data_IF_704995519114
#
_entry.id   IF_704995519114
#
_cell.length_a   1.000
_cell.length_b   1.000
_cell.length_c   1.000
_cell.angle_alpha   90.00
_cell.angle_beta   90.00
_cell.angle_gamma   90.00
#
_symmetry.space_group_name_H-M   'P 1'
#
loop_
_entity.id
_entity.type
_entity.pdbx_description
1 polymer ?
#
# COMPACT_ATOMS: atom_id res chain seq x y z
N UNK A 1 -0.17 -18.11 -14.62
CA UNK A 1 -1.42 -18.63 -15.03
C UNK A 1 -2.59 -17.58 -13.39
N UNK A 2 -2.59 -16.84 -13.75
CA UNK A 2 -3.59 -16.16 -12.75
C UNK A 2 -5.07 -16.90 -12.12
N UNK A 3 -4.51 -17.36 -10.88
CA UNK A 3 -5.47 -17.83 -9.96
C UNK A 3 -6.41 -17.65 -9.17
N UNK A 4 -7.62 -18.00 -8.52
CA UNK A 4 -8.50 -16.78 -7.91
C UNK A 4 -7.72 -16.06 -6.52
N UNK A 5 -7.41 -16.63 -6.41
CA UNK A 5 -6.11 -16.07 -5.16
C UNK A 5 -5.67 -14.99 -5.09
N UNK A 6 -4.68 -14.70 -6.78
CA UNK A 6 -4.07 -13.58 -6.79
C UNK A 6 -4.89 -12.32 -7.57
N UNK A 7 -6.33 -12.46 -7.85
CA UNK A 7 -7.79 -11.60 -8.14
C UNK A 7 -7.63 -11.18 -6.37
N UNK A 8 -8.07 -11.60 -5.78
CA UNK A 8 -8.35 -11.67 -4.51
C UNK A 8 -7.07 -10.99 -3.52
N UNK A 9 -5.96 -11.58 -3.92
CA UNK A 9 -5.09 -10.95 -2.97
C UNK A 9 -4.28 -9.72 -3.35
N UNK A 10 -4.44 -8.94 -4.86
CA UNK A 10 -3.44 -8.06 -5.47
C UNK A 10 -4.60 -6.87 -5.97
N UNK A 11 -5.61 -7.69 -6.83
CA UNK A 11 -6.49 -6.73 -7.45
C UNK A 11 -7.70 -6.56 -6.90
N UNK A 12 -7.79 -6.57 -5.68
CA UNK A 12 -9.07 -6.16 -4.97
C UNK A 12 -8.63 -5.12 -3.78
N UNK A 13 -7.15 -5.59 -3.45
CA UNK A 13 -6.72 -4.23 -2.76
C UNK A 13 -6.25 -3.35 -3.50
N UNK A 14 -6.07 -3.40 -4.64
CA UNK A 14 -5.72 -2.52 -5.57
C UNK A 14 -6.90 -1.65 -5.98
N UNK A 15 -7.57 -2.37 -6.61
CA UNK A 15 -8.91 -1.51 -6.80
C UNK A 15 -9.27 -0.56 -5.66
N UNK A 16 -9.92 -1.41 -4.62
CA UNK A 16 -10.03 -0.76 -3.27
C UNK A 16 -9.04 0.97 -3.36
N UNK A 17 -8.19 0.44 -3.18
CA UNK A 17 -7.25 1.89 -2.82
C UNK A 17 -7.61 2.68 -4.11
N UNK A 18 -7.55 2.41 -5.31
CA UNK A 18 -7.77 3.54 -6.48
C UNK A 18 -9.28 4.17 -6.14
N UNK A 19 -10.13 3.36 -5.76
CA UNK A 19 -11.91 3.64 -5.48
C UNK A 19 -11.27 4.67 -4.23
N UNK A 20 -10.95 4.16 -3.34
CA UNK A 20 -11.30 5.12 -1.84
C UNK A 20 -10.84 6.11 -1.51
N UNK A 21 -8.69 6.07 -2.42
CA UNK A 21 -7.89 7.23 -2.89
C UNK A 21 -8.71 8.37 -3.92
N UNK A 22 -9.41 7.72 -4.87
CA UNK A 22 -9.87 8.93 -5.63
C UNK A 22 -11.17 9.34 -4.95
N UNK A 23 -12.39 8.51 -4.55
CA UNK A 23 -13.46 9.06 -3.43
C UNK A 23 -13.08 10.40 -2.56
N UNK A 24 -12.08 9.94 -1.91
CA UNK A 24 -11.30 11.08 -1.05
C UNK A 24 -11.19 12.05 -1.54
N UNK A 25 -10.09 12.11 -2.87
CA UNK A 25 -9.22 13.10 -3.70
C UNK A 25 -10.31 13.63 -4.32
N UNK A 26 -11.47 13.11 -5.24
CA UNK A 26 -12.62 14.02 -5.70
C UNK A 26 -13.23 14.80 -4.85
N UNK A 27 -13.44 14.39 -3.57
CA UNK A 27 -14.33 15.34 -2.29
C UNK A 27 -13.44 16.35 -2.52
N UNK A 28 -12.43 16.33 -2.24
CA UNK A 28 -11.02 16.87 -1.68
C UNK A 28 -10.54 18.44 -2.63
N UNK A 29 -10.54 17.94 -4.01
CA UNK A 29 -10.38 18.70 -5.06
C UNK A 29 -11.64 19.79 -5.84
N UNK A 30 -12.86 19.20 -5.27
CA UNK A 30 -13.85 19.55 -5.21
C UNK A 30 -14.37 20.89 -4.21
N UNK A 31 -13.80 20.34 -3.11
CA UNK A 31 -13.78 21.58 -1.56
C UNK A 31 -12.66 22.67 -2.41
N UNK A 32 -11.82 22.12 -2.72
CA UNK A 32 -10.72 23.62 -3.11
C UNK A 32 -9.55 23.29 -2.00
N UNK A 33 -9.47 22.04 -1.55
CA UNK A 33 -8.05 22.11 -0.49
C UNK A 33 -7.09 21.78 -1.40
N UNK A 34 -6.04 21.83 -0.98
CA UNK A 34 -4.67 22.20 -1.53
C UNK A 34 -4.05 20.37 -1.77
N UNK A 35 -4.12 19.69 -1.35
CA UNK A 35 -4.06 18.11 -1.51
C UNK A 35 -5.46 18.04 -2.25
N UNK A 36 -5.47 17.47 -3.99
CA UNK A 36 -6.45 16.75 -4.01
C UNK A 36 -6.58 15.36 -4.94
N UNK A 37 -7.33 15.31 -6.06
CA UNK A 37 -7.45 14.04 -6.31
C UNK A 37 -6.19 13.19 -6.40
N UNK A 38 -5.16 13.55 -7.40
CA UNK A 38 -4.09 13.25 -7.97
C UNK A 38 -2.80 12.54 -6.47
N UNK A 39 -2.97 13.53 -5.60
CA UNK A 39 -2.47 13.20 -3.88
C UNK A 39 -2.92 12.47 -3.45
N UNK A 40 -4.66 11.78 -3.24
CA UNK A 40 -4.62 10.91 -2.46
C UNK A 40 -5.44 9.33 -3.00
N UNK A 41 -4.92 9.60 -4.69
CA UNK A 41 -4.80 8.44 -5.39
C UNK A 41 -3.32 7.54 -5.47
N UNK A 42 -2.36 8.75 -5.50
CA UNK A 42 -0.69 8.04 -5.26
C UNK A 42 -0.47 7.79 -4.30
N UNK A 43 -0.91 8.43 -2.96
CA UNK A 43 -0.43 8.30 -1.46
C UNK A 43 -1.31 6.74 -1.23
N UNK A 44 -2.51 6.19 -1.84
CA UNK A 44 -3.36 5.25 -1.53
C UNK A 44 -2.46 4.07 -1.89
N UNK A 45 -2.58 4.45 -3.65
CA UNK A 45 -1.85 3.46 -4.15
C UNK A 45 -0.74 2.89 -3.35
N UNK A 46 0.39 3.83 -3.64
CA UNK A 46 1.52 3.78 -3.01
C UNK A 46 1.48 2.68 -1.67
N UNK A 47 0.89 3.11 -0.41
CA UNK A 47 0.64 2.26 0.46
C UNK A 47 -0.01 0.87 0.31
N UNK A 48 -1.51 1.10 -0.11
CA UNK A 48 -1.82 -0.49 -1.13
C UNK A 48 -0.11 -1.40 -1.18
N UNK A 49 0.78 -0.64 -2.23
CA UNK A 49 1.54 -1.62 -3.42
C UNK A 49 2.94 -1.97 -2.17
N UNK A 50 3.02 -1.06 -1.00
CA UNK A 50 4.28 -1.30 0.13
C UNK A 50 3.58 -1.66 0.71
N UNK A 51 2.38 -2.33 1.34
CA UNK A 51 1.64 -3.64 2.13
C UNK A 51 1.48 -5.07 1.39
N UNK A 52 0.87 -4.51 0.02
CA UNK A 52 1.39 -5.88 -0.54
C UNK A 52 2.35 -6.94 -0.50
N UNK A 53 3.42 -5.60 -0.87
CA UNK A 53 5.10 -5.70 -1.23
C UNK A 53 5.30 -7.05 0.31
N UNK A 54 5.00 -6.47 1.52
CA UNK A 54 5.25 -6.78 2.89
C UNK A 54 4.25 -7.81 3.48
N UNK A 55 3.56 -8.42 2.83
CA UNK A 55 3.00 -9.60 2.57
C UNK A 55 3.17 -10.79 1.98
N UNK A 56 3.85 -10.43 0.72
CA UNK A 56 4.60 -11.02 -0.49
C UNK A 56 6.14 -11.56 -0.15
N UNK A 57 6.62 -10.89 0.36
CA UNK A 57 8.15 -10.64 0.77
C UNK A 57 8.51 -11.92 0.95
N UNK A 58 7.39 -13.13 2.07
CA UNK A 58 8.03 -13.94 2.60
C UNK A 58 8.38 -15.19 1.12
N UNK A 59 7.19 -15.02 0.41
CA UNK A 59 7.32 -15.65 -0.99
C UNK A 59 8.28 -15.62 -1.57
N UNK A 60 9.02 -14.72 -1.67
CA UNK A 60 10.22 -14.28 -2.55
C UNK A 60 11.72 -14.42 -1.60
N UNK A 61 11.68 -14.19 -0.63
CA UNK A 61 12.69 -15.07 0.27
C UNK A 61 13.25 -15.89 0.67
N UNK A 62 11.92 -16.94 1.06
CA UNK A 62 11.83 -18.16 1.31
C UNK A 62 12.84 -18.96 0.29
N UNK A 63 12.64 -18.61 -1.12
CA UNK A 63 12.63 -19.36 -2.25
C UNK A 63 14.50 -19.42 -2.38
N UNK A 64 15.56 -18.33 -1.89
CA UNK A 64 16.70 -17.81 -1.98
C UNK A 64 17.23 -18.86 -1.36
N UNK A 65 17.10 -18.93 0.35
CA UNK A 65 18.09 -19.49 1.02
C UNK A 65 17.03 -20.89 1.72
N UNK A 66 16.98 -21.98 1.01
CA UNK A 66 16.26 -23.20 1.83
C UNK A 66 16.26 -23.59 2.85
N UNK A 67 17.52 -23.08 4.45
CA UNK A 67 18.16 -23.47 5.58
C UNK A 67 18.24 -22.67 6.32
N UNK A 68 17.89 -21.36 5.73
CA UNK A 68 17.78 -20.58 6.89
C UNK A 68 16.11 -19.83 7.63
N UNK A 69 16.25 -19.88 8.83
CA UNK A 69 15.09 -19.04 9.44
C UNK A 69 15.00 -17.73 9.48
N UNK A 70 14.27 -17.24 8.07
CA UNK A 70 14.38 -15.90 7.72
C UNK A 70 12.96 -15.61 8.43
N UNK A 71 12.95 -15.20 9.27
CA UNK A 71 11.58 -14.42 10.27
C UNK A 71 11.32 -13.23 9.27
N UNK A 72 10.37 -13.22 8.49
CA UNK A 72 9.84 -12.15 7.91
C UNK A 72 8.61 -11.30 8.56
N UNK A 73 8.79 -10.29 8.82
CA UNK A 73 8.04 -9.13 10.02
C UNK A 73 7.55 -7.65 9.15
N UNK A 74 6.35 -8.22 9.00
CA UNK A 74 5.39 -7.53 7.93
C UNK A 74 5.05 -6.20 8.48
N UNK A 75 5.16 -6.11 10.06
CA UNK A 75 4.88 -4.69 10.73
C UNK A 75 5.85 -3.82 10.60
N UNK A 76 6.64 -3.71 10.45
CA UNK A 76 7.96 -3.18 10.10
C UNK A 76 7.72 -1.91 9.27
N UNK A 77 7.43 -2.88 7.51
CA UNK A 77 6.98 -2.02 6.54
C UNK A 77 5.55 -0.77 7.10
N UNK A 78 4.61 -1.67 7.79
CA UNK A 78 3.69 -0.77 7.61
C UNK A 78 3.83 -0.07 9.28
N UNK A 79 4.67 -0.21 9.83
CA UNK A 79 5.09 1.26 10.28
C UNK A 79 6.02 2.34 10.25
N UNK A 80 6.80 1.75 9.01
CA UNK A 80 7.17 2.41 7.95
C UNK A 80 5.85 3.75 7.21
N UNK A 81 5.49 3.05 6.89
CA UNK A 81 4.38 3.87 5.63
C UNK A 81 3.71 4.40 6.76
N UNK A 82 3.02 4.03 7.96
CA UNK A 82 2.87 5.00 9.54
C UNK A 82 3.55 6.66 9.52
N UNK A 83 4.92 6.17 10.25
CA UNK A 83 5.88 7.35 9.67
C UNK A 83 5.79 8.19 8.75
N UNK A 84 5.66 7.77 7.50
CA UNK A 84 5.43 8.61 6.87
C UNK A 84 4.41 9.23 6.29
N UNK A 85 3.48 8.91 6.58
CA UNK A 85 1.92 9.51 6.55
C UNK A 85 2.00 10.64 7.97
N UNK A 86 2.80 10.28 9.06
CA UNK A 86 2.56 11.21 10.26
C UNK A 86 3.42 12.57 9.51
N UNK A 87 4.82 12.27 9.09
CA UNK A 87 5.97 13.28 8.57
C UNK A 87 4.40 14.07 7.49
N UNK A 88 4.13 13.40 6.66
CA UNK A 88 3.09 14.54 5.82
C UNK A 88 2.09 15.17 6.40
N UNK A 89 1.62 14.78 7.89
CA UNK A 89 0.46 15.42 8.06
C UNK A 89 1.31 16.67 9.61
N UNK A 90 2.45 16.44 9.91
CA UNK A 90 3.53 17.29 10.24
C UNK A 90 3.51 18.41 9.80
N UNK A 91 3.78 18.48 8.41
CA UNK A 91 3.73 19.74 7.88
C UNK A 91 5.31 19.96 7.76
N UNK A 92 5.50 18.97 7.71
CA UNK A 92 7.44 19.14 7.98
C UNK A 92 7.82 19.39 6.12
#
# INVERSE_FOLDING_TARGET
MADAAWLETVVLPIAGALIAGGLIGFEREWRGRAAGFRTHILVSLASCLLMLAAMTQADWAFRALPNENIVTDPTRMAHGVLTGIGFLCAGV
#
